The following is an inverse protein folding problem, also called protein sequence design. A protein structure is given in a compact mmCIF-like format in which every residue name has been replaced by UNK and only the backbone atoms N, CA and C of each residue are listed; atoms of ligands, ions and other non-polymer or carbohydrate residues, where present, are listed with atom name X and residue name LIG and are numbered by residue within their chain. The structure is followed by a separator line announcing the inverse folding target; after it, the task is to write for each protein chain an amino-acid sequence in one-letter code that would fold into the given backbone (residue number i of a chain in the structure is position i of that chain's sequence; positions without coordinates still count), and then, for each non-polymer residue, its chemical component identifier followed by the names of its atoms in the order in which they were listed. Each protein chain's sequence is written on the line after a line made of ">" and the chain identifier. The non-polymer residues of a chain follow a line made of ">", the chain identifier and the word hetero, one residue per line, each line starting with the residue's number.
data_IF_665179241988
#
_entry.id   IF_665179241988
#
_cell.length_a   1.000
_cell.length_b   1.000
_cell.length_c   1.000
_cell.angle_alpha   90.00
_cell.angle_beta   90.00
_cell.angle_gamma   90.00
#
_symmetry.space_group_name_H-M   'P 1'
#
loop_
_entity.id
_entity.type
_entity.pdbx_description
1 polymer ?
#
# COMPACT_ATOMS: atom_id res chain seq x y z
N UNK A 1 -13.92 2.54 17.86
CA UNK A 1 -13.26 3.52 16.97
C UNK A 1 -13.70 3.81 15.95
N UNK A 2 -15.05 4.60 15.53
CA UNK A 2 -16.12 4.49 14.32
C UNK A 2 -15.52 4.57 12.87
N UNK A 3 -15.62 3.65 12.14
CA UNK A 3 -14.86 2.97 11.02
C UNK A 3 -16.22 4.32 9.96
N UNK A 4 -15.60 5.49 9.78
CA UNK A 4 -16.45 6.71 8.96
C UNK A 4 -16.54 5.82 7.93
N UNK A 5 -17.76 5.92 6.89
CA UNK A 5 -17.53 5.76 5.60
C UNK A 5 -16.51 6.46 4.49
N UNK A 6 -16.27 6.10 3.91
CA UNK A 6 -15.13 6.54 2.69
C UNK A 6 -15.96 6.73 1.60
N UNK A 7 -15.50 7.91 1.47
CA UNK A 7 -16.23 8.47 -0.18
C UNK A 7 -14.95 8.36 -1.24
N UNK A 8 -15.62 8.66 -2.70
CA UNK A 8 -14.31 8.71 -3.34
C UNK A 8 -13.53 9.60 -3.49
N UNK A 9 -13.90 10.56 -3.06
CA UNK A 9 -12.76 11.77 -2.90
C UNK A 9 -11.45 11.52 -1.53
N UNK A 10 -11.88 10.90 -0.72
CA UNK A 10 -11.24 10.08 0.41
C UNK A 10 -10.14 9.11 -0.82
N UNK A 11 -11.37 8.01 -1.26
CA UNK A 11 -10.01 7.18 -2.08
C UNK A 11 -9.00 7.77 -3.36
N UNK A 12 -9.71 8.43 -3.70
CA UNK A 12 -8.34 9.49 -4.76
C UNK A 12 -7.62 9.83 -4.28
N UNK A 13 -7.57 10.83 -2.29
CA UNK A 13 -6.62 11.02 -1.41
C UNK A 13 -5.41 9.85 -1.30
N UNK A 14 -6.27 8.92 -1.07
CA UNK A 14 -5.81 7.60 -0.14
C UNK A 14 -4.98 6.74 -1.34
N UNK A 15 -5.87 6.56 -2.48
CA UNK A 15 -4.77 6.07 -3.50
C UNK A 15 -3.49 6.61 -4.03
N UNK A 16 -3.54 7.81 -3.87
CA UNK A 16 -2.88 9.00 -4.45
C UNK A 16 -3.37 8.70 -6.16
N UNK A 17 -4.25 9.33 -6.68
CA UNK A 17 -4.58 8.79 -8.14
C UNK A 17 -5.63 10.05 -8.47
N UNK A 18 -5.79 10.01 -10.22
CA UNK A 18 -7.07 10.99 -10.15
C UNK A 18 -8.63 10.45 -10.01
N UNK A 19 -9.55 11.08 -10.44
CA UNK A 19 -10.88 10.74 -10.64
C UNK A 19 -11.02 10.17 -11.83
N UNK A 20 -10.09 9.84 -12.93
CA UNK A 20 -10.06 9.02 -13.93
C UNK A 20 -9.74 7.70 -13.89
N UNK A 21 -8.70 7.67 -12.85
CA UNK A 21 -8.18 6.42 -12.64
C UNK A 21 -8.69 5.84 -11.15
N UNK A 22 -9.10 6.34 -10.36
CA UNK A 22 -9.71 5.60 -9.19
C UNK A 22 -10.41 4.36 -9.72
N UNK A 23 -11.48 3.92 -11.02
CA UNK A 23 -12.54 3.32 -11.58
C UNK A 23 -11.58 2.04 -11.58
N UNK A 24 -10.11 2.25 -12.28
CA UNK A 24 -9.06 1.14 -12.44
C UNK A 24 -8.85 0.51 -11.04
N UNK A 25 -8.46 1.32 -10.62
CA UNK A 25 -7.92 0.74 -8.78
C UNK A 25 -8.95 -0.04 -8.43
N UNK A 26 -9.84 1.00 -7.97
CA UNK A 26 -11.29 -0.39 -7.56
C UNK A 26 -11.42 -1.73 -8.01
N UNK A 27 -11.21 -1.41 -9.89
CA UNK A 27 -11.94 -2.72 -10.08
C UNK A 27 -10.30 -3.73 -9.96
N UNK A 28 -9.46 -3.63 -10.10
CA UNK A 28 -8.18 -4.53 -9.84
C UNK A 28 -8.15 -4.63 -8.77
N UNK A 29 -8.75 -4.21 -7.56
CA UNK A 29 -8.30 -4.69 -6.46
C UNK A 29 -9.96 -5.25 -5.96
N UNK A 30 -10.57 -5.17 -6.55
CA UNK A 30 -12.01 -5.98 -6.20
C UNK A 30 -12.92 -5.07 -5.01
N UNK A 31 -12.86 -3.33 -5.07
CA UNK A 31 -13.56 -3.20 -3.91
C UNK A 31 -14.38 -2.68 -4.90
N UNK A 32 -15.53 -2.97 -3.66
CA UNK A 32 -16.97 -2.08 -4.56
C UNK A 32 -17.57 -1.03 -3.51
N UNK A 33 -17.99 0.23 -4.35
CA UNK A 33 -18.74 0.80 -3.06
C UNK A 33 -20.07 1.06 -2.97
N UNK A 34 -20.65 0.98 -2.07
CA UNK A 34 -22.21 0.38 -1.63
C UNK A 34 -22.82 1.62 -1.36
N UNK A 35 -23.65 2.19 -2.16
CA UNK A 35 -24.32 3.81 -2.12
C UNK A 35 -22.61 4.81 -2.47
N UNK A 36 -22.24 4.75 -2.99
CA UNK A 36 -21.33 5.32 -3.60
C UNK A 36 -20.08 5.34 -2.11
N UNK A 37 -19.98 4.30 -1.43
CA UNK A 37 -19.44 4.68 -0.23
C UNK A 37 -18.62 2.95 -0.06
N UNK A 38 -17.29 2.99 0.86
CA UNK A 38 -16.61 2.12 1.33
C UNK A 38 -16.26 2.21 3.06
N UNK A 39 -15.51 1.23 3.47
CA UNK A 39 -14.83 1.62 4.82
C UNK A 39 -13.58 1.00 4.69
N UNK A 40 -13.01 1.34 5.86
CA UNK A 40 -11.40 1.45 5.81
C UNK A 40 -11.42 -0.09 6.13
N UNK A 41 -11.72 -0.87 7.41
CA UNK A 41 -11.98 -2.39 7.14
C UNK A 41 -12.06 -2.85 5.78
N UNK A 42 -12.39 -2.63 4.85
CA UNK A 42 -12.80 -3.24 3.19
C UNK A 42 -11.35 -2.98 2.80
N UNK A 43 -10.67 -1.59 2.56
CA UNK A 43 -9.95 -1.01 1.88
C UNK A 43 -8.22 -1.60 2.45
N UNK A 44 -8.49 -2.18 3.95
CA UNK A 44 -7.16 -2.71 4.37
C UNK A 44 -7.24 -4.56 3.63
N UNK A 45 -8.65 -4.89 4.10
CA UNK A 45 -8.73 -6.20 3.64
C UNK A 45 -8.24 -6.39 1.86
N UNK A 46 -8.51 -5.61 1.43
CA UNK A 46 -7.95 -5.43 -0.31
C UNK A 46 -6.62 -5.56 -0.27
N UNK A 47 -5.84 -4.84 0.50
CA UNK A 47 -4.26 -4.78 0.44
C UNK A 47 -4.02 -5.77 1.07
N UNK A 48 -4.13 -6.87 1.60
CA UNK A 48 -4.28 -8.15 2.42
C UNK A 48 -3.76 -7.03 3.51
N UNK A 49 -4.36 -6.51 4.90
CA UNK A 49 -3.89 -6.29 5.94
C UNK A 49 -5.30 -7.09 6.90
N UNK A 50 -5.36 -7.45 7.78
CA UNK A 50 -6.65 -7.36 9.00
C UNK A 50 -7.40 -6.22 8.87
N UNK A 51 -8.39 -6.60 8.88
CA UNK A 51 -9.65 -5.27 8.78
C UNK A 51 -9.85 -4.56 10.32
N UNK A 52 -9.04 -5.31 11.78
CA UNK A 52 -8.56 -4.66 12.47
C UNK A 52 -7.35 -4.73 12.83
N UNK A 53 -6.95 -3.46 12.74
CA UNK A 53 -5.60 -2.75 12.99
C UNK A 53 -5.30 -2.61 14.58
N UNK A 54 -4.41 -2.33 14.89
CA UNK A 54 -4.07 -2.12 16.24
C UNK A 54 -4.43 -0.35 16.02
N UNK A 55 -5.30 0.58 16.97
CA UNK A 55 -5.73 1.96 17.42
C UNK A 55 -4.35 2.67 17.06
N UNK A 56 -3.27 2.27 17.41
CA UNK A 56 -1.82 3.41 17.26
C UNK A 56 -1.28 3.15 16.17
N UNK A 57 -1.32 2.27 15.54
CA UNK A 57 -1.06 1.99 13.44
C UNK A 57 -1.97 2.52 12.67
N UNK A 58 -3.50 2.86 12.79
CA UNK A 58 -4.42 3.23 12.11
C UNK A 58 -4.17 4.22 11.70
N UNK A 59 -3.56 5.49 12.42
CA UNK A 59 -3.09 6.96 11.59
C UNK A 59 -2.07 6.56 10.22
N UNK A 60 -1.20 6.21 10.66
CA UNK A 60 -0.41 5.32 9.88
C UNK A 60 -0.90 4.92 8.28
N UNK A 61 -1.62 3.92 8.46
CA UNK A 61 -2.59 3.54 7.11
C UNK A 61 -3.47 3.97 6.61
N UNK A 62 -3.94 5.30 7.02
CA UNK A 62 -4.71 6.06 6.15
C UNK A 62 -4.04 7.43 5.59
N UNK A 63 -2.64 7.67 5.93
CA UNK A 63 -2.14 8.22 4.91
C UNK A 63 -2.25 7.67 3.64
N UNK A 64 -2.17 8.90 2.84
CA UNK A 64 -1.58 8.82 1.38
C UNK A 64 -0.70 8.11 1.12
N UNK A 65 -1.08 7.00 0.27
CA UNK A 65 0.19 6.47 -0.84
C UNK A 65 1.11 6.97 -1.20
N UNK A 66 2.42 6.90 -1.55
CA UNK A 66 3.20 7.28 -2.23
C UNK A 66 3.51 6.90 -3.69
N UNK A 67 3.59 7.77 -4.77
CA UNK A 67 3.93 6.94 -6.16
C UNK A 67 5.70 7.24 -6.05
N UNK A 68 6.24 6.72 -6.87
CA UNK A 68 7.63 6.62 -6.75
C UNK A 68 8.21 7.43 -7.22
N UNK A 69 7.56 8.32 -7.78
CA UNK A 69 8.07 10.21 -7.70
C UNK A 69 8.16 10.48 -6.77
N UNK A 70 7.32 10.66 -5.75
CA UNK A 70 7.07 11.08 -4.14
C UNK A 70 7.94 10.79 -3.18
N UNK A 71 8.24 9.45 -3.48
CA UNK A 71 9.59 8.52 -2.73
C UNK A 71 10.66 9.18 -3.02
N UNK A 72 10.82 9.54 -4.13
CA UNK A 72 12.23 9.87 -4.77
C UNK A 72 12.59 11.18 -4.49
N UNK A 73 11.61 12.02 -4.23
CA UNK A 73 11.15 13.49 -3.92
C UNK A 73 11.69 13.39 -1.86
N UNK A 74 10.66 12.36 -1.86
CA UNK A 74 10.86 12.30 -0.20
C UNK A 74 12.44 12.18 0.26
N UNK A 75 13.21 10.99 -0.46
CA UNK A 75 14.11 10.53 -0.40
C UNK A 75 15.76 11.51 -0.82
N UNK A 76 15.38 12.10 -1.42
CA UNK A 76 16.46 12.88 -2.05
C UNK A 76 17.16 12.31 -3.51
N UNK A 77 16.31 11.17 -4.12
CA UNK A 77 16.88 10.50 -5.36
C UNK A 77 16.02 10.40 -6.59
N UNK A 78 16.62 10.02 -7.28
CA UNK A 78 15.81 9.96 -8.85
C UNK A 78 14.99 8.71 -8.55
N UNK A 79 13.53 8.95 -9.27
CA UNK A 79 12.35 7.97 -9.23
C UNK A 79 13.28 7.02 -9.94
N UNK A 80 14.27 6.38 -11.09
CA UNK A 80 14.98 5.29 -11.76
C UNK A 80 16.00 4.43 -10.13
N UNK A 81 16.06 5.02 -8.92
CA UNK A 81 16.86 4.63 -8.05
C UNK A 81 16.18 3.84 -6.82
N UNK A 82 14.61 4.52 -7.10
CA UNK A 82 13.91 3.61 -6.48
C UNK A 82 13.21 2.79 -7.51
N UNK A 83 13.31 2.46 -8.33
CA UNK A 83 13.21 1.38 -8.90
C UNK A 83 13.86 0.06 -9.02
N UNK A 84 14.82 0.74 -8.97
CA UNK A 84 16.35 -0.32 -8.92
C UNK A 84 15.83 -0.74 -7.20
N UNK A 85 16.37 0.24 -6.41
CA UNK A 85 16.02 -0.49 -4.75
C UNK A 85 14.96 -1.33 -4.33
N UNK A 86 13.96 -1.28 -5.60
CA UNK A 86 12.71 -2.04 -5.05
C UNK A 86 13.31 -3.73 -5.87
N UNK A 87 13.79 -3.49 -6.74
CA UNK A 87 14.70 -4.70 -7.15
C UNK A 87 15.82 -5.50 -6.26
N UNK A 88 15.73 -4.79 -5.27
CA UNK A 88 17.15 -5.69 -4.52
C UNK A 88 18.25 -4.83 -5.02
N UNK A 89 18.52 -4.04 -5.87
CA UNK A 89 19.72 -3.44 -6.70
C UNK A 89 20.41 -1.71 -5.39
N UNK A 90 20.17 -2.31 -3.90
CA UNK A 90 20.86 -1.71 -3.63
C UNK A 90 22.58 -1.78 -2.64
N UNK A 91 23.00 -0.55 -2.51
CA UNK A 91 24.44 -0.56 -2.00
C UNK A 91 24.62 -2.13 -1.02
N UNK A 92 25.62 -2.13 -1.11
CA UNK A 92 25.68 -3.39 0.05
C UNK A 92 25.59 -3.02 1.27
N UNK A 93 24.81 -4.22 2.09
CA UNK A 93 24.87 -3.86 3.71
C UNK A 93 24.06 -2.51 4.26
N UNK A 94 23.12 -2.71 3.00
CA UNK A 94 21.55 -1.60 3.23
C UNK A 94 20.59 -2.95 4.05
N UNK A 95 19.51 -2.25 4.61
CA UNK A 95 18.65 -2.94 5.10
C UNK A 95 17.60 -2.56 3.64
N UNK A 96 16.70 -3.98 3.41
CA UNK A 96 16.53 -4.25 2.51
C UNK A 96 15.14 -2.86 2.21
N UNK A 97 14.87 -2.51 0.89
CA UNK A 97 13.89 -1.19 1.13
C UNK A 97 12.30 -1.85 0.84
N UNK A 98 11.70 -0.90 1.38
CA UNK A 98 10.30 -1.29 1.71
C UNK A 98 9.43 -1.75 0.45
N UNK A 99 8.73 -2.85 0.56
CA UNK A 99 7.99 -3.38 -0.61
C UNK A 99 7.20 -2.59 -1.35
N UNK A 100 6.85 -2.79 -2.46
CA UNK A 100 5.76 -1.68 -2.85
C UNK A 100 4.49 -2.47 -2.69
N UNK A 101 2.91 -1.51 -2.41
CA UNK A 101 1.95 -2.18 -2.99
C UNK A 101 1.45 -2.28 -4.19
N UNK A 102 1.25 -3.30 -4.90
CA UNK A 102 0.80 -3.65 -6.08
C UNK A 102 -0.91 -2.91 -6.49
N UNK A 103 -1.28 -2.10 -6.76
CA UNK A 103 -2.99 -1.99 -6.99
C UNK A 103 -3.32 -2.02 -8.45
N UNK A 104 -2.64 -3.13 -8.79
CA UNK A 104 -2.69 -3.62 -10.00
C UNK A 104 -3.51 -4.98 -10.06
N UNK A 105 -3.48 -5.55 -8.96
CA UNK A 105 -3.44 -7.15 -8.70
C UNK A 105 -2.75 -8.01 -10.11
N UNK A 106 -1.26 -7.76 -9.98
CA UNK A 106 -0.58 -8.85 -10.68
C UNK A 106 -0.42 -8.23 -12.22
N UNK A 107 -1.18 -7.67 -12.91
CA UNK A 107 -1.22 -7.40 -14.27
C UNK A 107 -0.11 -6.68 -14.73
N UNK A 108 0.47 -6.95 -15.96
CA UNK A 108 2.14 -7.16 -16.37
C UNK A 108 1.83 -5.57 -16.57
N UNK A 109 3.11 -4.65 -16.18
CA UNK A 109 3.22 -3.60 -17.10
C UNK A 109 2.40 -2.51 -16.22
N UNK A 110 1.75 -2.76 -14.98
CA UNK A 110 1.07 -1.43 -14.40
C UNK A 110 2.57 -0.45 -13.35
N UNK A 111 2.57 0.57 -13.74
CA UNK A 111 2.65 1.85 -12.70
C UNK A 111 1.69 1.85 -11.54
N UNK A 112 1.13 1.21 -11.41
CA UNK A 112 0.23 0.94 -10.29
C UNK A 112 0.98 0.45 -8.68
N UNK A 113 2.34 1.06 -8.83
CA UNK A 113 3.06 0.60 -7.50
C UNK A 113 3.14 1.95 -6.75
N UNK A 114 2.69 1.48 -5.41
CA UNK A 114 2.49 2.65 -4.09
C UNK A 114 3.75 2.09 -2.76
N UNK A 115 3.63 3.38 -2.45
CA UNK A 115 4.66 3.15 -0.88
C UNK A 115 4.01 3.25 0.16
N UNK A 116 4.42 3.00 1.38
CA UNK A 116 3.83 3.43 2.62
C UNK A 116 4.57 4.49 3.31
N UNK A 117 3.86 5.60 3.35
CA UNK A 117 4.82 6.83 3.79
C UNK A 117 5.93 6.14 5.13
N UNK A 118 5.02 5.70 6.39
CA UNK A 118 5.50 5.85 7.84
C UNK A 118 6.47 4.45 7.21
N UNK A 119 6.62 3.57 6.81
CA UNK A 119 7.51 2.26 6.42
C UNK A 119 8.52 2.70 5.39
N UNK A 120 8.30 3.97 4.64
CA UNK A 120 9.39 4.77 4.19
C UNK A 120 10.62 5.32 5.01
N UNK A 121 9.98 6.21 5.78
CA UNK A 121 10.79 6.76 6.88
C UNK A 121 11.40 6.42 8.07
N UNK A 122 10.60 5.18 8.03
CA UNK A 122 11.18 4.13 9.35
C UNK A 122 12.67 3.34 8.54
N UNK A 123 12.60 2.98 7.78
CA UNK A 123 13.74 2.60 6.49
C UNK A 123 14.94 3.75 6.41
N UNK A 124 14.66 5.04 5.86
CA UNK A 124 15.60 5.92 5.85
C UNK A 124 16.20 6.34 7.09
N UNK A 125 15.47 6.06 8.11
CA UNK A 125 16.02 6.96 9.62
C UNK A 125 16.52 5.73 10.26
N UNK A 126 16.76 4.68 9.63
CA UNK A 126 17.05 3.21 10.42
C UNK A 126 16.40 2.99 11.26
N UNK A 127 14.94 3.50 11.55
CA UNK A 127 14.18 2.92 12.78
C UNK A 127 13.63 1.20 12.94
N UNK A 128 13.11 0.77 13.71
CA UNK A 128 11.84 -0.19 12.98
C UNK A 128 11.06 0.06 11.92
N UNK A 129 10.83 -0.67 10.93
CA UNK A 129 9.79 -0.61 10.08
C UNK A 129 8.40 -0.88 11.25
N UNK A 130 6.61 -0.71 11.34
CA UNK A 130 6.19 -0.85 11.43
C UNK A 130 5.78 -2.28 10.54
N UNK A 131 4.85 -2.77 11.73
CA UNK A 131 4.69 -4.08 11.37
C UNK A 131 2.76 -4.19 11.20
N UNK A 132 1.96 -3.90 10.37
CA UNK A 132 0.52 -3.92 10.07
C UNK A 132 0.28 -5.76 9.75
N UNK A 133 -1.04 -5.66 10.87
CA UNK A 133 -1.36 -6.99 10.97
C UNK A 133 -1.86 -7.31 9.70
N UNK A 134 -1.30 -8.68 9.41
CA UNK A 134 -2.07 -9.16 7.76
C UNK A 134 -3.11 -9.86 8.18
N UNK A 135 -3.58 -10.06 6.96
CA UNK A 135 -5.42 -10.90 6.92
C UNK A 135 -5.14 -12.12 7.00
N UNK A 136 -5.74 -13.15 7.60
CA UNK A 136 -4.93 -14.62 7.65
C UNK A 136 -5.40 -15.04 6.26
N UNK A 137 -4.82 -16.15 5.88
CA UNK A 137 -5.00 -16.99 4.54
C UNK A 137 -6.31 -17.54 4.67
N UNK A 138 -6.66 -17.26 3.23
CA UNK A 138 -8.32 -18.15 4.04
C UNK A 138 -7.75 -19.52 4.06
N UNK A 139 -8.72 -20.04 5.25
CA UNK A 139 -8.32 -21.54 5.35
C UNK A 139 -8.45 -22.64 4.15
N UNK A 140 -7.52 -23.25 3.71
CA UNK A 140 -7.40 -23.83 2.09
C UNK A 140 -6.55 -23.36 1.07
N UNK A 141 -5.76 -22.83 1.79
CA UNK A 141 -4.54 -21.85 0.40
C UNK A 141 -2.87 -22.51 1.14
N UNK A 142 -3.51 -23.45 1.93
CA UNK A 142 -2.45 -24.32 2.29
C UNK A 142 -1.78 -25.79 1.25
N UNK A 143 -1.69 -25.76 0.37
CA UNK A 143 -1.46 -26.97 -0.84
C UNK A 143 -0.16 -26.69 -0.31
N UNK A 144 0.08 -28.06 0.38
CA UNK A 144 1.34 -28.73 0.92
C UNK A 144 2.09 -29.25 -0.29
N UNK A 145 3.02 -28.24 -0.55
CA UNK A 145 4.59 -28.59 -1.66
C UNK A 145 4.58 -30.04 -1.21
N UNK A 146 4.68 -30.98 -1.92
CA UNK A 146 4.94 -31.94 -2.13
C UNK A 146 6.37 -32.01 -2.52
#
# INVERSE_FOLDING_TARGET
>A
MQDKPLHRCDLIRFFNTTERGLPRILRELDLRLVGGTTRWSVVWRTLGLKEDQDPVEIDDLREPLLRAADVASLLGVSTSIIYRWEKGKLPKGQKPFPNSIDLSNGRRNSRAKRWRKAELLAWHTGKPIPRYAKAAPAFGALIPNK
#
